data_IF_760752526360
#
_entry.id   IF_760752526360
#
_cell.length_a   1.000
_cell.length_b   1.000
_cell.length_c   1.000
_cell.angle_alpha   90.00
_cell.angle_beta   90.00
_cell.angle_gamma   90.00
#
_symmetry.space_group_name_H-M   'P 1'
#
loop_
_entity.id
_entity.type
_entity.pdbx_description
1 polymer ?
#
# COMPACT_ATOMS: atom_id res chain seq x y z
N UNK A 1 7.82 -3.84 59.31
CA UNK A 1 7.59 -3.40 58.02
C UNK A 1 8.87 -3.28 56.88
N UNK A 2 9.76 -2.62 57.37
CA UNK A 2 11.27 -2.37 56.08
C UNK A 2 11.72 -3.50 55.64
N UNK A 3 11.51 -4.58 56.37
CA UNK A 3 12.22 -5.88 56.11
C UNK A 3 11.00 -6.61 54.58
N UNK A 4 9.70 -6.58 55.00
CA UNK A 4 8.47 -7.34 54.06
C UNK A 4 9.10 -6.08 52.30
N UNK A 5 9.03 -4.73 52.65
CA UNK A 5 9.22 -3.58 51.54
C UNK A 5 10.46 -4.32 50.73
N UNK A 6 11.26 -4.41 51.40
CA UNK A 6 12.94 -4.92 50.75
C UNK A 6 12.68 -5.77 50.06
N UNK A 7 12.48 -7.10 50.56
CA UNK A 7 11.97 -8.29 49.70
C UNK A 7 10.81 -8.36 48.53
N UNK A 8 9.98 -6.81 48.87
CA UNK A 8 8.69 -6.86 47.47
C UNK A 8 9.61 -6.24 46.45
N UNK A 9 10.68 -5.31 47.04
CA UNK A 9 11.56 -4.17 45.91
C UNK A 9 12.68 -4.95 45.41
N UNK A 10 12.92 -6.51 45.65
CA UNK A 10 13.75 -7.17 45.36
C UNK A 10 13.36 -8.40 44.27
N UNK A 11 11.99 -8.48 44.78
CA UNK A 11 11.09 -9.83 43.77
C UNK A 11 10.54 -8.86 42.77
N UNK A 12 10.32 -7.67 42.62
CA UNK A 12 9.80 -6.67 41.56
C UNK A 12 11.04 -6.73 40.57
N UNK A 13 11.86 -6.03 41.13
CA UNK A 13 13.51 -5.52 40.35
C UNK A 13 13.75 -7.09 39.70
N UNK A 14 13.61 -8.41 39.77
CA UNK A 14 13.99 -9.33 39.48
C UNK A 14 13.06 -10.05 38.42
N UNK A 15 11.96 -9.59 38.76
CA UNK A 15 10.85 -9.84 37.53
C UNK A 15 10.90 -8.89 36.69
N UNK A 16 11.09 -7.63 36.60
CA UNK A 16 11.57 -6.54 35.85
C UNK A 16 12.81 -7.16 35.08
N UNK A 17 14.01 -7.22 35.60
CA UNK A 17 15.24 -8.03 34.62
C UNK A 17 14.85 -8.77 33.83
N UNK A 18 14.25 -10.03 34.17
CA UNK A 18 14.00 -11.21 33.57
C UNK A 18 13.19 -11.40 32.41
N UNK A 19 12.21 -10.39 32.61
CA UNK A 19 11.19 -9.94 31.55
C UNK A 19 11.74 -9.05 30.27
N UNK A 20 12.73 -8.13 31.22
CA UNK A 20 13.40 -7.21 29.88
C UNK A 20 14.42 -7.88 29.29
N UNK A 21 15.54 -9.40 29.90
CA UNK A 21 16.30 -10.05 29.29
C UNK A 21 15.81 -10.76 28.04
N UNK A 22 14.06 -11.15 28.50
CA UNK A 22 13.75 -12.29 27.77
C UNK A 22 13.47 -11.44 26.64
N UNK A 23 12.90 -10.31 26.64
CA UNK A 23 11.99 -9.60 26.00
C UNK A 23 12.58 -9.13 24.84
N UNK A 24 13.99 -8.73 25.21
CA UNK A 24 14.88 -8.20 24.32
C UNK A 24 16.45 -9.07 23.86
N UNK A 25 16.25 -10.02 24.69
CA UNK A 25 17.43 -10.93 24.27
C UNK A 25 17.41 -12.05 23.49
N UNK A 26 16.11 -12.98 24.49
CA UNK A 26 15.67 -14.14 23.93
C UNK A 26 14.60 -14.15 22.47
N UNK A 27 13.79 -12.85 22.50
CA UNK A 27 12.77 -12.45 21.60
C UNK A 27 13.36 -11.30 21.41
N UNK A 28 14.17 -11.24 20.24
CA UNK A 28 13.83 -9.74 19.63
C UNK A 28 12.92 -10.08 19.28
N UNK A 29 12.31 -8.36 18.74
CA UNK A 29 11.24 -8.30 17.95
C UNK A 29 11.81 -8.33 16.78
N UNK A 30 11.23 -9.07 15.49
CA UNK A 30 11.99 -8.94 14.54
C UNK A 30 10.91 -8.19 13.40
N UNK A 31 11.68 -6.83 13.31
CA UNK A 31 11.04 -6.14 11.88
C UNK A 31 11.00 -6.83 10.46
N UNK A 32 9.94 -7.80 10.19
CA UNK A 32 10.28 -8.13 8.82
C UNK A 32 9.50 -7.19 7.77
N UNK A 33 10.53 -6.64 6.92
CA UNK A 33 10.06 -5.60 6.06
C UNK A 33 9.32 -6.32 5.34
N UNK A 34 8.02 -5.69 5.87
CA UNK A 34 6.25 -6.27 5.42
C UNK A 34 6.75 -5.66 3.54
N UNK A 35 6.77 -6.43 2.90
CA UNK A 35 6.45 -6.53 1.32
C UNK A 35 5.98 -5.44 0.79
N UNK A 36 5.48 -4.68 0.16
CA UNK A 36 4.58 -3.75 -0.66
C UNK A 36 3.49 -4.85 -1.12
N UNK A 37 3.56 -6.13 -1.55
CA UNK A 37 2.53 -6.76 -1.51
C UNK A 37 1.51 -7.28 -0.02
N UNK A 38 2.34 -7.05 1.37
CA UNK A 38 1.45 -7.17 2.40
C UNK A 38 0.41 -5.79 2.39
N UNK A 39 0.43 -5.00 1.75
CA UNK A 39 -0.57 -3.74 2.45
C UNK A 39 -1.82 -3.96 1.94
N UNK A 40 -2.55 -3.35 3.01
CA UNK A 40 -4.29 -3.26 2.53
C UNK A 40 -4.59 -2.82 1.34
N UNK A 41 -5.27 -3.44 0.86
CA UNK A 41 -6.36 -3.23 -0.56
C UNK A 41 -6.61 -2.16 -0.79
N UNK A 42 -6.58 -0.84 0.49
CA UNK A 42 -6.67 0.38 0.03
C UNK A 42 -5.70 1.40 0.06
N UNK A 43 -4.73 1.29 0.46
CA UNK A 43 -3.25 1.26 0.28
C UNK A 43 -2.65 1.42 -1.14
N UNK A 44 -2.83 -0.27 -1.55
CA UNK A 44 -2.57 -0.97 -3.14
C UNK A 44 -3.14 0.33 -3.85
N UNK A 45 -4.53 0.72 -3.45
CA UNK A 45 -5.25 1.25 -4.62
C UNK A 45 -4.26 2.59 -4.89
N UNK A 46 -4.47 3.56 -3.66
CA UNK A 46 -3.43 4.68 -3.36
C UNK A 46 -2.53 4.66 -4.07
N UNK A 47 -1.74 3.86 -3.92
CA UNK A 47 -0.36 3.48 -4.70
C UNK A 47 -0.38 3.87 -5.90
N UNK A 48 -1.47 2.78 -6.23
CA UNK A 48 -1.74 2.77 -7.89
C UNK A 48 -1.99 4.03 -8.83
N UNK A 49 -3.14 4.66 -7.82
CA UNK A 49 -3.37 6.17 -8.07
C UNK A 49 -1.94 7.34 -8.61
N UNK A 50 -1.03 7.08 -7.45
CA UNK A 50 0.52 7.75 -7.50
C UNK A 50 1.12 7.47 -8.69
N UNK A 51 0.87 6.11 -9.29
CA UNK A 51 1.67 5.56 -10.67
C UNK A 51 0.99 6.11 -11.52
N UNK A 52 -0.19 6.11 -11.17
CA UNK A 52 -1.23 6.96 -12.63
C UNK A 52 -0.83 8.04 -12.41
N UNK A 53 -0.64 9.29 -11.50
CA UNK A 53 -0.07 10.53 -11.76
C UNK A 53 0.91 10.38 -12.02
N UNK A 54 1.81 9.59 -11.97
CA UNK A 54 2.87 9.58 -12.70
C UNK A 54 3.06 9.80 -13.77
N UNK A 55 2.20 8.63 -14.04
CA UNK A 55 2.79 8.14 -16.40
C UNK A 55 1.64 9.12 -16.58
N UNK A 56 0.79 10.12 -15.96
CA UNK A 56 0.07 11.29 -16.70
C UNK A 56 0.86 12.34 -17.17
N UNK A 57 1.96 12.49 -16.24
CA UNK A 57 2.98 13.67 -16.61
C UNK A 57 3.79 12.92 -17.66
N UNK A 58 4.92 11.89 -17.50
CA UNK A 58 5.63 11.47 -18.45
C UNK A 58 5.51 10.28 -19.26
N UNK A 59 4.02 9.66 -19.87
CA UNK A 59 3.74 8.32 -20.58
C UNK A 59 4.38 7.57 -20.36
N UNK A 60 5.11 7.27 -19.20
CA UNK A 60 6.42 6.24 -19.58
C UNK A 60 5.33 5.19 -19.09
N UNK A 61 4.99 4.08 -20.07
CA UNK A 61 4.42 2.91 -19.66
C UNK A 61 4.99 1.50 -18.74
N UNK A 62 6.53 1.83 -20.09
CA UNK A 62 7.09 1.03 -18.79
C UNK A 62 7.98 0.89 -17.32
N UNK A 63 8.06 2.44 -17.09
CA UNK A 63 8.01 2.30 -15.54
C UNK A 63 6.94 2.24 -14.73
N UNK A 64 5.74 3.04 -15.28
CA UNK A 64 4.48 2.78 -14.70
C UNK A 64 4.24 0.89 -14.29
N UNK A 65 4.13 0.25 -15.35
CA UNK A 65 4.55 -1.39 -15.04
C UNK A 65 5.65 -1.74 -13.93
N UNK A 66 6.79 -1.79 -14.10
CA UNK A 66 7.95 -1.45 -13.14
C UNK A 66 7.45 -1.32 -11.79
N UNK A 67 6.75 -0.28 -11.41
CA UNK A 67 5.98 0.09 -9.99
C UNK A 67 5.38 -0.48 -9.91
N UNK A 68 4.44 -0.89 -10.49
CA UNK A 68 3.22 -1.77 -10.10
C UNK A 68 3.61 -3.38 -9.56
N UNK A 69 5.05 -3.70 -10.42
CA UNK A 69 4.95 -5.03 -10.12
C UNK A 69 6.01 -5.54 -8.94
N UNK A 70 5.70 -3.97 -8.27
CA UNK A 70 6.01 -4.08 -6.30
C UNK A 70 4.94 -5.07 -5.62
N UNK A 71 3.70 -4.45 -5.98
CA UNK A 71 2.77 -4.95 -5.45
C UNK A 71 2.44 -6.84 -5.41
N UNK A 72 3.06 -7.49 -6.31
CA UNK A 72 3.10 -8.68 -6.41
C UNK A 72 1.68 -8.78 -7.43
N UNK A 73 1.23 -7.89 -8.26
CA UNK A 73 0.07 -8.58 -8.69
C UNK A 73 0.40 -9.47 -10.38
N UNK A 74 -0.34 -10.47 -10.32
CA UNK A 74 0.07 -11.28 -11.45
C UNK A 74 -0.27 -10.66 -13.11
N UNK A 75 -1.20 -10.29 -13.08
CA UNK A 75 -1.75 -9.22 -14.19
C UNK A 75 -1.86 -7.72 -14.14
N UNK A 76 -0.69 -6.69 -14.11
CA UNK A 76 -0.75 -5.21 -13.98
C UNK A 76 -2.10 -4.66 -14.73
N UNK A 77 -2.59 -5.00 -16.09
CA UNK A 77 -3.81 -4.48 -16.73
C UNK A 77 -4.71 -4.75 -15.96
N UNK A 78 -5.59 -6.06 -16.02
CA UNK A 78 -6.00 -6.06 -15.26
C UNK A 78 -6.37 -5.87 -13.60
N UNK A 79 -5.26 -5.89 -12.82
CA UNK A 79 -5.18 -5.25 -11.67
C UNK A 79 -6.36 -3.79 -11.65
N UNK A 80 -4.97 -2.71 -12.33
CA UNK A 80 -5.26 -1.65 -12.86
C UNK A 80 -7.13 -1.28 -13.48
N UNK A 81 -7.56 -2.29 -14.03
CA UNK A 81 -8.83 -2.14 -14.68
C UNK A 81 -9.85 -2.35 -13.02
N UNK A 82 -9.57 -3.44 -12.49
CA UNK A 82 -10.45 -3.88 -11.09
C UNK A 82 -10.57 -2.54 -9.85
N UNK A 83 -9.05 -1.69 -10.04
CA UNK A 83 -9.14 -0.71 -8.87
C UNK A 83 -9.54 0.56 -9.89
N UNK A 84 -9.46 0.54 -10.73
CA UNK A 84 -10.79 2.13 -11.77
C UNK A 84 -11.87 1.86 -12.06
N UNK A 85 -12.39 0.58 -11.94
CA UNK A 85 -14.08 0.53 -11.27
C UNK A 85 -13.86 0.42 -10.17
N UNK A 86 -13.44 -0.18 -8.75
CA UNK A 86 -13.66 -0.14 -7.64
C UNK A 86 -13.71 1.79 -7.69
N UNK A 87 -12.93 2.51 -7.88
CA UNK A 87 -12.88 4.07 -7.60
C UNK A 87 -14.13 4.58 -8.36
N UNK A 88 -14.73 4.24 -9.67
CA UNK A 88 -16.03 4.49 -10.29
C UNK A 88 -17.22 4.22 -9.69
N UNK A 89 -17.52 2.71 -8.99
CA UNK A 89 -18.38 2.83 -8.15
C UNK A 89 -18.42 3.28 -7.03
N UNK A 90 -17.26 3.25 -6.21
CA UNK A 90 -17.81 4.19 -4.92
C UNK A 90 -17.53 5.50 -4.92
N UNK A 91 -17.92 6.49 -6.04
CA UNK A 91 -17.97 7.61 -6.74
C UNK A 91 -16.40 8.10 -5.70
N UNK A 92 -15.35 7.51 -6.14
CA UNK A 92 -14.44 8.19 -5.39
C UNK A 92 -13.65 9.53 -6.51
N UNK A 93 -12.74 10.60 -5.96
CA UNK A 93 -12.33 11.43 -6.37
C UNK A 93 -12.21 11.34 -7.92
N UNK A 94 -13.07 12.04 -8.72
CA UNK A 94 -12.86 12.18 -10.05
C UNK A 94 -11.64 12.48 -11.10
N UNK A 95 -10.70 12.91 -10.35
CA UNK A 95 -9.77 13.40 -10.76
C UNK A 95 -8.37 12.37 -11.15
N UNK A 96 -8.90 11.60 -9.75
CA UNK A 96 -7.85 10.08 -9.49
C UNK A 96 -8.63 9.05 -10.27
N UNK A 97 -10.09 8.60 -10.60
CA UNK A 97 -10.77 8.11 -11.76
C UNK A 97 -10.20 8.28 -13.17
N UNK A 98 -9.78 9.79 -13.74
CA UNK A 98 -9.09 10.14 -14.51
C UNK A 98 -7.74 9.67 -15.16
N UNK A 99 -7.28 10.16 -14.02
CA UNK A 99 -5.74 9.70 -13.57
C UNK A 99 -5.45 7.64 -14.19
N UNK A 100 -6.72 6.80 -13.36
CA UNK A 100 -6.53 5.47 -13.29
C UNK A 100 -7.06 4.94 -14.75
N UNK A 101 -8.01 5.43 -15.36
CA UNK A 101 -8.52 5.30 -16.79
C UNK A 101 -7.24 5.94 -17.71
N UNK A 102 -6.86 6.73 -17.74
CA UNK A 102 -5.37 7.10 -18.80
C UNK A 102 -4.69 6.05 -18.48
N UNK A 103 -3.84 5.65 -17.41
CA UNK A 103 -3.04 4.38 -16.58
C UNK A 103 -3.76 3.30 -17.44
N UNK A 104 -4.99 3.05 -17.36
CA UNK A 104 -5.24 1.40 -18.19
C UNK A 104 -5.08 2.01 -19.32
N UNK A 105 -6.00 3.02 -20.31
CA UNK A 105 -5.52 2.66 -21.48
C UNK A 105 -4.47 2.89 -22.27
N UNK A 106 -3.27 3.49 -21.79
CA UNK A 106 -1.98 3.19 -21.76
C UNK A 106 -1.21 2.10 -21.60
N UNK A 107 -1.97 1.13 -20.84
CA UNK A 107 -1.71 -0.19 -20.45
C UNK A 107 -2.40 -1.03 -21.74
N UNK A 108 -3.55 -1.10 -21.75
CA UNK A 108 -4.28 -2.02 -22.24
C UNK A 108 -4.87 -1.62 -24.40
N UNK A 109 -4.11 -0.58 -24.18
CA UNK A 109 -4.85 0.02 -25.74
C UNK A 109 -6.47 0.64 -26.20
N UNK A 110 -7.11 0.21 -24.96
CA UNK A 110 -8.48 -0.05 -24.94
C UNK A 110 -9.05 0.60 -23.33
N UNK A 111 -10.27 1.30 -23.24
CA UNK A 111 -11.06 1.77 -22.44
C UNK A 111 -12.46 0.92 -22.33
N UNK A 112 -13.09 0.80 -21.15
CA UNK A 112 -14.43 -0.09 -20.90
C UNK A 112 -15.50 0.92 -21.18
N UNK A 113 -16.50 0.89 -21.29
CA UNK A 113 -17.58 1.62 -21.64
C UNK A 113 -17.79 2.51 -20.17
N UNK A 114 -17.88 1.70 -18.88
CA UNK A 114 -17.93 2.47 -17.46
C UNK A 114 -16.80 3.82 -17.49
N UNK A 115 -15.45 3.71 -18.21
CA UNK A 115 -14.57 4.41 -18.22
C UNK A 115 -14.82 5.59 -19.11
N UNK A 116 -15.47 5.55 -20.37
CA UNK A 116 -15.60 6.49 -21.26
C UNK A 116 -16.32 7.99 -20.93
N UNK A 117 -17.00 8.22 -20.00
CA UNK A 117 -17.29 9.77 -19.49
C UNK A 117 -15.98 9.93 -18.73
N UNK A 118 -14.81 9.76 -18.39
CA UNK A 118 -13.61 9.93 -17.79
C UNK A 118 -12.67 9.88 -19.04
N UNK A 119 -13.10 9.48 -19.67
CA UNK A 119 -12.04 9.34 -20.75
C UNK A 119 -12.08 11.15 -21.33
N UNK A 120 -11.24 11.92 -20.60
CA UNK A 120 -11.40 13.37 -21.30
C UNK A 120 -9.87 13.50 -21.25
N UNK A 121 -9.39 13.37 -22.51
CA UNK A 121 -8.32 13.55 -23.01
C UNK A 121 -8.11 14.22 -23.67
N UNK A 122 -7.43 15.38 -23.35
CA UNK A 122 -6.49 16.66 -23.85
C UNK A 122 -5.52 16.50 -23.85
N UNK A 123 -4.82 15.93 -24.56
CA UNK A 123 -3.55 15.76 -25.17
C UNK A 123 -3.55 17.03 -25.93
N UNK A 124 -2.48 17.82 -25.57
CA UNK A 124 -1.75 18.47 -26.57
C UNK A 124 -1.12 18.08 -27.79
#
# INVERSE_FOLDING_TARGET
MSRFLVSLFIGLALGVLVGLYLGWVQFPVQYIDSPAGALARSYKDQYTVMIAAGFAQDGDVAGAVERLRVLGVENIPAYVLEVTERYITNSQNVADIRLLVQLYEGLAGRVTPLMEPYRQVRLP
#
